data_IF_997589266213
#
_entry.id   IF_997589266213
#
_cell.length_a   1.000
_cell.length_b   1.000
_cell.length_c   1.000
_cell.angle_alpha   90.00
_cell.angle_beta   90.00
_cell.angle_gamma   90.00
#
_symmetry.space_group_name_H-M   'P 1'
#
loop_
_entity.id
_entity.type
_entity.pdbx_description
1 polymer ?
#
# COMPACT_ATOMS: atom_id res chain seq x y z
N UNK A 1 -5.51 -4.65 11.45
CA UNK A 1 -5.00 -3.49 10.81
C UNK A 1 -3.68 -2.99 10.85
N UNK A 2 -2.96 -2.38 10.55
CA UNK A 2 -1.51 -2.10 10.48
C UNK A 2 -1.66 -0.70 10.40
N UNK A 3 -0.15 -0.46 11.52
CA UNK A 3 0.36 0.98 11.67
C UNK A 3 1.58 1.07 10.68
N UNK A 4 2.13 1.96 10.27
CA UNK A 4 3.26 2.11 9.53
C UNK A 4 4.29 3.27 10.30
N UNK A 5 5.21 3.30 10.94
CA UNK A 5 5.87 3.80 11.32
C UNK A 5 7.09 4.66 10.61
N UNK A 6 7.58 5.30 10.86
CA UNK A 6 9.10 6.39 10.40
C UNK A 6 10.25 5.48 10.10
N UNK A 7 10.33 4.56 11.16
CA UNK A 7 11.49 3.40 11.17
C UNK A 7 11.27 2.48 9.70
N UNK A 8 9.97 2.25 9.77
CA UNK A 8 9.48 1.06 8.51
C UNK A 8 9.88 1.86 7.08
N UNK A 9 9.46 3.05 7.34
CA UNK A 9 9.48 3.81 6.23
C UNK A 9 11.72 3.73 5.42
N UNK A 10 11.85 4.15 6.80
CA UNK A 10 13.37 4.49 6.36
C UNK A 10 14.26 3.42 6.18
N UNK A 11 13.82 2.02 6.69
CA UNK A 11 14.37 0.95 6.21
C UNK A 11 13.85 0.57 5.12
N UNK A 12 12.64 0.86 4.34
CA UNK A 12 12.20 0.38 2.86
C UNK A 12 13.56 1.42 2.12
N UNK A 13 12.65 2.71 2.26
CA UNK A 13 13.41 3.94 1.63
C UNK A 13 15.29 3.46 1.24
N UNK A 14 15.76 2.69 2.03
CA UNK A 14 17.35 2.28 1.63
C UNK A 14 17.35 1.30 0.94
N UNK A 15 16.30 -0.08 0.97
CA UNK A 15 16.16 -0.84 -0.18
C UNK A 15 16.37 -0.57 -1.47
N UNK A 16 14.84 0.58 -1.50
CA UNK A 16 14.43 1.03 -2.57
C UNK A 16 15.22 2.08 -3.62
N UNK A 17 16.13 2.73 -2.73
CA UNK A 17 16.94 3.56 -2.92
C UNK A 17 16.42 5.16 -3.34
N UNK A 18 14.75 5.51 -2.56
CA UNK A 18 13.90 6.67 -2.93
C UNK A 18 14.66 7.65 -2.04
N UNK A 19 14.46 8.81 -2.74
CA UNK A 19 15.25 9.29 -2.01
C UNK A 19 14.49 10.61 -1.72
N UNK A 20 13.45 10.48 -2.36
CA UNK A 20 12.14 11.43 -2.20
C UNK A 20 11.93 11.97 -1.07
N UNK A 21 12.00 13.86 -0.83
CA UNK A 21 11.70 13.54 0.85
C UNK A 21 10.33 14.32 1.48
N UNK A 22 9.64 14.01 0.31
CA UNK A 22 7.51 13.84 0.91
C UNK A 22 7.58 12.60 1.44
N UNK A 23 9.17 11.21 1.36
CA UNK A 23 8.78 9.96 2.73
C UNK A 23 9.14 10.47 4.32
N UNK A 24 8.99 12.18 4.57
CA UNK A 24 9.19 12.60 6.14
C UNK A 24 7.97 12.77 6.25
N UNK A 25 6.89 12.50 5.46
CA UNK A 25 5.50 12.94 5.77
C UNK A 25 4.97 11.64 5.44
N UNK A 26 4.71 11.03 4.46
CA UNK A 26 3.99 10.85 3.54
C UNK A 26 4.57 8.74 3.08
N UNK A 27 3.51 7.65 3.61
CA UNK A 27 4.34 6.62 3.05
C UNK A 27 4.78 5.90 1.44
N UNK A 28 5.55 5.76 1.04
CA UNK A 28 5.72 5.24 -0.44
C UNK A 28 4.65 4.71 -1.17
N UNK A 29 4.30 4.81 -2.00
CA UNK A 29 2.87 4.46 -2.37
C UNK A 29 3.37 2.50 -2.82
N UNK A 30 4.39 2.71 -3.32
CA UNK A 30 4.90 1.17 -3.29
C UNK A 30 4.89 0.37 -2.23
N UNK A 31 5.03 0.58 -1.50
CA UNK A 31 5.19 0.13 0.04
C UNK A 31 3.86 -0.49 0.53
N UNK A 32 3.27 0.00 0.53
CA UNK A 32 1.64 0.38 0.99
C UNK A 32 1.24 -0.85 -0.19
N UNK A 33 1.27 -1.07 -1.45
CA UNK A 33 0.74 -2.13 -2.69
C UNK A 33 1.98 -3.27 -2.08
N UNK A 34 2.58 -3.73 -1.67
CA UNK A 34 3.96 -4.64 -1.37
C UNK A 34 3.20 -4.95 0.03
N UNK A 35 3.52 -4.18 1.46
CA UNK A 35 2.78 -4.75 2.27
C UNK A 35 1.11 -5.59 2.33
N UNK A 36 0.51 -4.78 1.43
CA UNK A 36 -1.30 -5.78 0.91
C UNK A 36 -0.91 -6.73 0.16
N UNK A 37 0.06 -6.75 -0.64
CA UNK A 37 0.02 -8.14 -1.23
C UNK A 37 0.40 -9.04 -0.15
N UNK A 38 1.49 -8.98 0.44
CA UNK A 38 2.13 -10.18 1.65
C UNK A 38 1.47 -10.62 2.22
N UNK A 39 0.75 -9.20 3.68
CA UNK A 39 -0.83 -9.71 4.35
C UNK A 39 -1.71 -10.40 3.94
N UNK A 40 -1.48 -10.30 2.53
CA UNK A 40 -3.16 -11.27 1.84
C UNK A 40 -2.32 -12.46 1.32
N UNK A 41 -1.09 -12.98 1.29
CA UNK A 41 -0.62 -13.96 0.49
C UNK A 41 -0.76 -13.64 -0.83
N UNK A 42 -0.73 -12.81 -1.34
CA UNK A 42 -1.12 -12.49 -3.19
C UNK A 42 -0.26 -12.61 -3.74
N UNK A 43 0.08 -13.81 -4.60
CA UNK A 43 1.39 -13.56 -5.71
C UNK A 43 0.54 -13.53 -7.18
N UNK A 44 0.22 -12.05 -7.38
CA UNK A 44 -0.12 -11.88 -8.28
C UNK A 44 0.83 -10.91 -9.84
N UNK A 45 0.52 -11.88 -11.13
CA UNK A 45 1.72 -11.58 -11.41
C UNK A 45 1.86 -10.38 -12.56
N UNK A 46 0.56 -9.74 -12.94
CA UNK A 46 0.27 -8.57 -13.35
C UNK A 46 -1.27 -8.00 -12.47
N UNK A 47 -0.97 -6.23 -12.50
CA UNK A 47 -2.05 -5.74 -11.12
C UNK A 47 -1.79 -4.09 -11.44
N UNK A 48 -3.31 -3.60 -11.31
CA UNK A 48 -3.35 -2.03 -11.92
C UNK A 48 -3.09 -1.52 -10.43
N UNK A 49 -3.03 -0.40 -9.84
CA UNK A 49 -2.76 0.45 -8.93
C UNK A 49 -3.34 1.61 -8.97
N UNK A 50 -4.59 1.53 -8.04
CA UNK A 50 -4.90 3.32 -8.23
C UNK A 50 -4.80 3.86 -6.93
N UNK A 51 -3.74 5.39 -6.83
CA UNK A 51 -3.37 5.68 -5.67
C UNK A 51 -4.74 6.42 -5.45
N UNK A 52 -5.41 6.53 -4.75
CA UNK A 52 -6.66 7.77 -4.39
C UNK A 52 -6.52 9.33 -3.18
N UNK A 53 -5.60 8.65 -2.17
CA UNK A 53 -5.14 9.74 -1.32
C UNK A 53 -4.07 9.33 -0.72
N UNK A 54 -3.05 10.65 0.02
CA UNK A 54 -1.52 9.70 0.28
C UNK A 54 -2.41 9.53 1.57
N UNK A 55 -1.38 8.42 2.36
CA UNK A 55 -1.15 7.57 3.37
C UNK A 55 -0.24 8.13 4.21
N UNK A 56 -0.56 8.78 5.52
CA UNK A 56 0.51 9.56 6.29
C UNK A 56 0.83 8.59 7.56
N UNK A 57 2.71 9.29 7.61
CA UNK A 57 3.22 8.20 8.81
C UNK A 57 2.16 7.93 9.63
N UNK A 58 1.80 6.72 10.69
CA UNK A 58 1.64 6.21 12.06
C UNK A 58 0.08 6.49 11.48
N UNK A 59 -0.76 6.58 10.27
CA UNK A 59 -1.97 6.48 10.09
C UNK A 59 -2.15 4.53 10.07
N UNK A 60 -2.83 4.52 10.41
CA UNK A 60 -3.87 3.12 10.60
C UNK A 60 -4.72 2.38 9.20
N UNK A 61 -3.85 1.73 8.55
CA UNK A 61 -4.46 0.49 7.08
C UNK A 61 -5.15 -0.47 7.86
N UNK A 62 -5.87 -0.83 6.93
CA UNK A 62 -6.99 -2.27 6.54
C UNK A 62 -6.73 -2.79 5.54
N UNK A 63 -6.73 -3.97 4.96
CA UNK A 63 -6.19 -4.53 3.80
C UNK A 63 -7.58 -5.52 3.46
N UNK A 64 -8.66 -5.43 2.27
CA UNK A 64 -9.81 -5.50 2.48
C UNK A 64 -9.66 -6.67 0.82
N UNK A 65 -9.51 -7.75 1.08
CA UNK A 65 -9.65 -8.68 -0.27
C UNK A 65 -11.48 -8.83 -0.57
N UNK A 66 -11.24 -7.48 -1.21
CA UNK A 66 -13.28 -7.49 -1.67
C UNK A 66 -13.48 -8.55 -2.75
N UNK A 67 -12.59 -9.04 -3.65
CA UNK A 67 -12.99 -10.31 -4.29
C UNK A 67 -11.92 -11.09 -4.69
N UNK A 68 -11.35 -11.97 -5.18
CA UNK A 68 -10.47 -12.86 -6.16
C UNK A 68 -9.49 -11.76 -6.96
N UNK A 69 -9.94 -10.79 -7.38
CA UNK A 69 -8.97 -10.14 -8.08
C UNK A 69 -9.05 -8.23 -7.94
N UNK A 70 -9.62 -7.96 -6.27
CA UNK A 70 -9.53 -6.34 -5.84
C UNK A 70 -9.29 -6.29 -4.28
N UNK A 71 -8.49 -5.62 -4.17
CA UNK A 71 -8.08 -5.44 -3.03
C UNK A 71 -7.89 -3.95 -2.54
N UNK A 72 -8.38 -3.56 -1.61
CA UNK A 72 -8.58 -2.20 -1.34
C UNK A 72 -8.13 -2.15 0.30
N UNK A 73 -7.19 -0.76 0.12
CA UNK A 73 -6.56 -0.26 1.28
C UNK A 73 -7.54 0.82 1.38
N UNK A 74 -8.04 0.78 2.81
CA UNK A 74 -8.85 1.89 3.79
C UNK A 74 -8.01 2.58 5.23
N UNK A 75 -8.36 3.79 5.40
CA UNK A 75 -7.55 4.08 6.77
C UNK A 75 -9.19 3.61 7.50
N UNK A 76 -8.47 3.63 9.18
CA UNK A 76 -9.21 3.80 10.03
C UNK A 76 -11.12 4.40 10.61
N UNK A 77 -10.86 5.44 8.99
CA UNK A 77 -12.48 5.97 8.68
C UNK A 77 -13.25 5.71 7.24
N UNK A 78 -12.74 4.38 7.24
CA UNK A 78 -13.45 3.72 5.68
C UNK A 78 -12.98 4.85 4.50
N UNK A 79 -11.89 5.31 4.62
CA UNK A 79 -11.78 5.94 3.31
C UNK A 79 -11.02 5.37 2.57
N UNK A 80 -10.94 5.06 1.27
CA UNK A 80 -10.25 4.13 0.08
C UNK A 80 -8.86 5.06 0.35
N UNK A 81 -8.18 4.60 0.16
CA UNK A 81 -6.20 5.01 0.14
C UNK A 81 -5.67 4.42 -1.30
N UNK A 82 -5.82 3.50 -1.31
CA UNK A 82 -5.18 2.73 -2.80
C UNK A 82 -6.50 1.52 -2.90
N UNK A 83 -6.62 1.16 -4.03
CA UNK A 83 -7.10 -0.04 -4.69
C UNK A 83 -5.99 -0.90 -6.08
N UNK A 84 -5.82 -1.85 -5.80
CA UNK A 84 -5.12 -2.85 -6.34
C UNK A 84 -6.38 -3.78 -6.94
N UNK A 85 -6.21 -3.97 -8.62
CA UNK A 85 -6.91 -4.65 -9.29
C UNK A 85 -5.58 -5.80 -10.02
N UNK A 86 -6.46 -6.85 -9.43
CA UNK A 86 -5.38 -7.85 -10.61
C UNK A 86 -5.66 -8.13 -11.74
N UNK A 87 -4.73 -8.01 -12.53
CA UNK A 87 -5.18 -7.80 -14.33
C UNK A 87 -5.40 -9.72 -14.88
N UNK A 88 -6.68 -9.61 -15.50
CA UNK A 88 -7.19 -10.78 -15.75
C UNK A 88 -6.75 -10.73 -17.23
N UNK A 89 -5.75 -12.16 -17.83
CA UNK A 89 -5.34 -11.91 -19.45
C UNK A 89 -5.88 -11.06 -20.61
N UNK A 90 -5.18 -10.49 -20.97
CA UNK A 90 -5.78 -10.24 -22.62
C UNK A 90 -6.60 -10.47 -23.28
#
# INVERSE_FOLDING_TARGET
MIQILPNDVEQYLRLVKDENPLHRQIVPGQMIVQLALIYNELNWKSYKINYVEPVDIYEFLQFDLESKHKLVVKNNHNKVKVTILKKIGW
#
